data_IF_678370537838
#
_entry.id   IF_678370537838
#
_cell.length_a   1.000
_cell.length_b   1.000
_cell.length_c   1.000
_cell.angle_alpha   90.00
_cell.angle_beta   90.00
_cell.angle_gamma   90.00
#
_symmetry.space_group_name_H-M   'P 1'
#
loop_
_entity.id
_entity.type
_entity.pdbx_description
1 polymer ?
#
# COMPACT_ATOMS: atom_id res chain seq x y z
N UNK A 1 0.94 9.21 -16.28
CA UNK A 1 -0.48 8.68 -15.41
C UNK A 1 -0.83 8.37 -14.23
N UNK A 2 -1.33 8.98 -13.67
CA UNK A 2 -1.86 9.05 -12.39
C UNK A 2 -1.61 6.76 -12.08
N UNK A 3 -0.93 6.93 -11.13
CA UNK A 3 -0.66 5.32 -10.72
C UNK A 3 -1.82 4.46 -9.87
N UNK A 4 -2.88 3.53 -9.72
CA UNK A 4 -3.99 3.07 -9.25
C UNK A 4 -3.80 2.15 -8.51
N UNK A 5 -4.24 1.86 -7.39
CA UNK A 5 -4.95 0.83 -7.02
C UNK A 5 -5.49 -0.20 -7.55
N UNK A 6 -5.58 -1.59 -7.30
CA UNK A 6 -6.83 -2.86 -7.62
C UNK A 6 -8.18 -2.17 -7.89
N UNK A 7 -9.02 -1.10 -7.44
CA UNK A 7 -9.64 -0.84 -6.89
C UNK A 7 -10.30 0.51 -7.72
N UNK A 8 -9.25 1.14 -8.46
CA UNK A 8 -9.09 2.38 -8.99
C UNK A 8 -8.92 3.30 -8.30
N UNK A 9 -8.46 3.40 -7.35
CA UNK A 9 -8.06 4.33 -5.87
C UNK A 9 -6.44 5.28 -6.29
N UNK A 10 -6.19 5.95 -6.98
CA UNK A 10 -4.55 6.63 -6.62
C UNK A 10 -3.88 6.42 -5.62
N UNK A 11 -2.59 6.21 -5.82
CA UNK A 11 -1.88 5.45 -4.98
C UNK A 11 -0.83 7.04 -4.73
N UNK A 12 -0.51 6.83 -3.72
CA UNK A 12 0.25 8.72 -3.08
C UNK A 12 1.54 8.27 -2.32
N UNK A 13 2.83 8.25 -2.52
CA UNK A 13 3.64 8.37 -1.55
C UNK A 13 2.58 9.08 0.03
N UNK A 14 3.31 7.98 0.67
CA UNK A 14 2.51 8.65 2.63
C UNK A 14 1.34 7.56 3.00
N UNK A 15 0.66 7.37 1.44
CA UNK A 15 -0.68 6.57 1.07
C UNK A 15 0.14 4.92 2.40
N UNK A 16 -1.11 4.59 3.23
CA UNK A 16 -1.37 3.15 3.80
C UNK A 16 -2.34 2.24 2.64
N UNK A 17 -1.18 1.40 2.45
CA UNK A 17 -2.09 0.51 1.59
C UNK A 17 -1.94 -1.27 2.07
N UNK A 18 -3.13 -2.38 1.60
CA UNK A 18 -3.17 -3.42 1.89
C UNK A 18 -2.39 -4.00 1.19
N UNK A 19 -1.60 -5.17 1.20
CA UNK A 19 -1.29 -6.07 0.24
C UNK A 19 -1.12 -7.23 0.66
N UNK A 20 -1.46 -8.03 -0.40
CA UNK A 20 -1.44 -10.01 -0.41
C UNK A 20 -0.21 -10.51 -0.81
N UNK A 21 0.09 -11.33 -0.20
CA UNK A 21 1.16 -11.98 -0.36
C UNK A 21 0.67 -13.34 -1.13
N UNK A 22 0.58 -13.89 -2.01
CA UNK A 22 0.24 -15.47 -2.27
C UNK A 22 -1.05 -15.76 -1.66
N UNK A 23 -2.04 -14.42 -1.02
CA UNK A 23 -3.39 -15.18 -0.77
C UNK A 23 -3.60 -15.32 0.65
N UNK A 24 -2.08 -15.23 1.53
CA UNK A 24 -2.23 -14.63 2.89
C UNK A 24 -2.94 -13.03 2.80
N UNK A 25 -3.91 -12.66 3.39
CA UNK A 25 -4.13 -11.44 4.23
C UNK A 25 -2.98 -11.27 5.20
N UNK A 26 -2.01 -10.59 4.89
CA UNK A 26 -1.24 -10.12 6.24
C UNK A 26 -2.42 -9.55 7.07
N UNK A 27 -2.40 -9.60 8.50
CA UNK A 27 -3.76 -9.29 9.04
C UNK A 27 -3.66 -7.24 9.04
N UNK A 28 -4.63 -6.58 10.07
CA UNK A 28 -4.78 -5.36 9.27
C UNK A 28 -3.72 -4.89 10.12
N UNK A 29 -2.74 -5.38 11.38
CA UNK A 29 -1.34 -5.01 11.81
C UNK A 29 -0.14 -5.03 11.02
N UNK A 30 0.01 -6.21 10.29
CA UNK A 30 0.95 -6.43 9.83
C UNK A 30 0.91 -6.14 8.17
N UNK A 31 -0.31 -5.95 7.60
CA UNK A 31 -0.40 -5.73 6.19
C UNK A 31 -0.75 -4.43 5.66
N UNK A 32 -0.77 -3.65 6.71
CA UNK A 32 -0.94 -2.44 6.04
C UNK A 32 0.71 -1.60 5.96
N UNK A 33 1.05 -1.70 4.79
CA UNK A 33 2.51 -0.68 4.41
C UNK A 33 1.83 0.43 4.33
N UNK A 34 3.46 1.50 4.38
CA UNK A 34 3.38 2.83 3.78
C UNK A 34 4.07 2.44 2.63
N UNK A 35 3.51 3.45 1.63
CA UNK A 35 4.68 3.97 -0.10
C UNK A 35 5.37 4.59 0.19
N UNK A 36 6.49 4.10 0.39
CA UNK A 36 7.83 5.09 0.20
C UNK A 36 7.73 5.86 -1.30
N UNK A 37 7.82 4.99 -2.21
CA UNK A 37 8.29 5.81 -3.53
C UNK A 37 7.35 4.91 -4.56
N UNK A 38 6.94 5.69 -5.31
CA UNK A 38 6.26 5.48 -7.22
C UNK A 38 7.32 5.10 -8.06
N UNK A 39 7.42 3.77 -8.84
CA UNK A 39 8.47 3.69 -9.92
C UNK A 39 7.92 3.38 -11.15
N UNK A 40 7.77 3.68 -12.43
CA UNK A 40 7.43 3.56 -13.36
C UNK A 40 6.11 2.53 -13.40
N UNK A 41 6.66 0.92 -12.75
CA UNK A 41 5.68 -0.08 -12.95
C UNK A 41 5.41 -0.85 -11.61
N UNK A 42 5.86 -0.11 -10.78
CA UNK A 42 6.17 -0.85 -9.08
C UNK A 42 5.71 0.00 -7.97
N UNK A 43 5.42 -0.28 -6.82
CA UNK A 43 5.07 0.92 -5.94
C UNK A 43 6.16 0.27 -4.75
N UNK A 44 6.95 0.76 -4.19
CA UNK A 44 7.95 0.44 -3.20
C UNK A 44 7.33 1.05 -1.80
N UNK A 45 7.34 -0.32 -0.75
CA UNK A 45 6.34 -0.03 0.59
C UNK A 45 7.61 0.05 1.55
N UNK A 46 6.72 0.17 3.05
CA UNK A 46 7.61 -0.50 3.96
C UNK A 46 6.57 -0.27 5.31
N UNK A 47 7.07 -1.65 5.83
CA UNK A 47 6.28 -1.72 7.30
C UNK A 47 6.47 -0.80 7.82
N UNK A 48 5.78 -0.76 9.21
CA UNK A 48 5.67 0.09 10.18
C UNK A 48 6.66 -0.03 11.15
N UNK A 49 6.75 -1.71 11.41
CA UNK A 49 7.95 -2.29 12.46
C UNK A 49 8.40 -3.67 11.61
N UNK A 50 9.26 -3.41 10.74
CA UNK A 50 9.85 -4.45 9.62
C UNK A 50 10.70 -5.71 10.53
N UNK A 51 10.71 -6.61 10.11
CA UNK A 51 11.45 -7.40 10.76
C UNK A 51 12.76 -7.57 10.84
N UNK A 52 12.80 -6.69 9.16
CA UNK A 52 13.97 -6.62 8.30
C UNK A 52 13.63 -5.45 7.55
N UNK A 53 15.35 -4.26 6.90
CA UNK A 53 14.75 -3.28 6.52
C UNK A 53 14.71 -3.32 5.28
N UNK A 54 14.21 -4.58 4.73
CA UNK A 54 14.36 -4.86 2.84
C UNK A 54 12.92 -4.09 2.74
N UNK A 55 12.74 -3.03 1.69
CA UNK A 55 11.23 -2.79 0.96
C UNK A 55 10.77 -3.42 0.52
N UNK A 56 9.35 -3.71 0.54
CA UNK A 56 8.25 -4.56 -0.08
C UNK A 56 8.21 -3.86 -1.12
N UNK A 57 8.40 -3.94 -2.71
CA UNK A 57 8.09 -4.22 -3.96
C UNK A 57 7.05 -4.65 -4.62
N UNK A 58 5.71 -4.12 -4.68
CA UNK A 58 4.82 -4.98 -5.55
C UNK A 58 3.96 -4.12 -6.41
N UNK A 59 3.43 -4.91 -7.37
CA UNK A 59 2.15 -4.31 -8.63
C UNK A 59 1.42 -3.15 -8.11
N UNK A 60 1.60 -1.96 -8.56
CA UNK A 60 0.13 -1.50 -7.99
C UNK A 60 -1.45 -2.23 -8.14
N UNK A 61 -1.40 -3.23 -8.78
CA UNK A 61 -2.04 -4.08 -8.98
C UNK A 61 -2.74 -4.98 -8.03
N UNK A 62 -1.91 -5.15 -7.25
CA UNK A 62 -1.91 -5.83 -6.50
C UNK A 62 -2.09 -5.14 -4.63
N UNK A 63 -2.42 -3.85 -4.79
CA UNK A 63 -2.63 -2.91 -3.88
C UNK A 63 -4.49 -2.90 -3.57
N UNK A 64 -4.22 -2.55 -2.12
CA UNK A 64 -5.73 -1.41 -2.19
C UNK A 64 -5.29 -0.61 -0.79
N UNK A 65 -5.99 0.94 -1.43
CA UNK A 65 -5.34 2.10 -0.40
C UNK A 65 -6.40 1.93 0.59
N UNK A 66 -6.08 2.28 1.77
CA UNK A 66 -6.94 2.53 3.03
C UNK A 66 -6.94 3.48 3.37
N UNK A 67 -6.44 4.35 3.41
CA UNK A 67 -6.20 5.57 4.15
C UNK A 67 -6.67 6.75 3.03
N UNK A 68 -8.00 6.79 1.67
CA UNK A 68 -8.52 7.40 0.88
C UNK A 68 -9.79 7.50 1.57
N UNK A 69 -10.28 6.18 2.67
CA UNK A 69 -11.51 6.60 2.69
C UNK A 69 -11.86 7.01 4.56
N UNK A 70 -10.62 7.14 5.34
CA UNK A 70 -10.40 7.49 6.59
C UNK A 70 -11.17 9.03 6.91
N UNK A 71 -10.07 9.54 5.82
CA UNK A 71 -10.29 11.10 5.82
C UNK A 71 -11.90 12.12 5.75
N UNK A 72 -12.73 10.90 4.93
CA UNK A 72 -14.25 11.52 4.93
C UNK A 72 -15.03 10.98 5.61
N UNK A 73 -14.67 10.15 6.88
CA UNK A 73 -15.28 9.97 8.45
C UNK A 73 -15.17 10.73 9.22
N UNK A 74 -13.60 11.21 9.34
CA UNK A 74 -13.76 12.34 10.15
C UNK A 74 -14.21 13.14 10.26
N UNK A 75 -15.50 13.46 10.68
CA UNK A 75 -16.06 14.85 11.15
C UNK A 75 -15.84 14.92 12.66
#
# INVERSE_FOLDING_TARGET
MPMRDSIGQEIRPGDRVLWSRNGAYAGFEDGVLTVEKLTPKSVRMRERNPLNDRPLIASPNALVVVEANLRSLGK
#
